data_IF_219528834229
#
_entry.id   IF_219528834229
#
_cell.length_a   1.000
_cell.length_b   1.000
_cell.length_c   1.000
_cell.angle_alpha   90.00
_cell.angle_beta   90.00
_cell.angle_gamma   90.00
#
_symmetry.space_group_name_H-M   'P 1'
#
loop_
_entity.id
_entity.type
_entity.pdbx_description
1 polymer ?
#
# COMPACT_ATOMS: atom_id res chain seq x y z
N UNK A 1 -10.03 -14.28 -0.89
CA UNK A 1 -8.85 -13.29 -2.02
C UNK A 1 -7.71 -13.69 -2.99
N UNK A 2 -7.62 -13.48 -3.96
CA UNK A 2 -6.61 -13.84 -5.14
C UNK A 2 -6.36 -12.04 -5.18
N UNK A 3 -4.33 -12.24 -5.12
CA UNK A 3 -3.59 -10.99 -5.49
C UNK A 3 -3.22 -11.33 -6.79
N UNK A 4 -3.03 -10.23 -8.07
CA UNK A 4 -2.79 -10.04 -9.20
C UNK A 4 -2.46 -11.18 -9.96
N UNK A 5 -3.90 -12.45 -10.16
CA UNK A 5 -4.00 -13.79 -10.88
C UNK A 5 -3.27 -13.52 -12.29
N UNK A 6 -3.31 -12.44 -12.66
CA UNK A 6 -2.29 -12.65 -14.13
C UNK A 6 -1.36 -11.50 -14.51
N UNK A 7 -0.66 -11.15 -15.54
CA UNK A 7 0.59 -10.07 -15.70
C UNK A 7 -0.06 -8.74 -15.69
N UNK A 8 0.87 -7.94 -14.97
CA UNK A 8 0.75 -6.22 -14.51
C UNK A 8 -0.11 -5.69 -15.61
N UNK A 9 0.05 -5.88 -17.19
CA UNK A 9 -0.26 -4.75 -18.33
C UNK A 9 -1.57 -5.88 -18.52
N UNK A 10 -1.72 -7.25 -18.05
CA UNK A 10 -3.21 -7.75 -18.87
C UNK A 10 -3.96 -7.37 -17.93
N UNK A 11 -5.11 -6.01 -18.59
CA UNK A 11 -6.13 -5.48 -17.81
C UNK A 11 -7.48 -5.86 -18.06
N UNK A 12 -7.44 -6.83 -19.15
CA UNK A 12 -8.86 -7.71 -19.92
C UNK A 12 -8.55 -8.53 -19.21
N UNK A 13 -7.44 -9.59 -19.08
CA UNK A 13 -7.36 -10.46 -18.18
C UNK A 13 -7.82 -10.80 -17.06
N UNK A 14 -7.45 -9.40 -16.42
CA UNK A 14 -7.45 -9.31 -14.90
C UNK A 14 -9.13 -8.99 -14.37
N UNK A 15 -9.88 -8.23 -15.76
CA UNK A 15 -11.34 -7.82 -15.76
C UNK A 15 -11.77 -9.37 -15.41
N UNK A 16 -11.33 -10.09 -16.92
CA UNK A 16 -11.88 -11.58 -17.08
C UNK A 16 -12.10 -12.31 -15.68
N UNK A 17 -10.86 -12.39 -14.98
CA UNK A 17 -10.99 -13.15 -13.90
C UNK A 17 -11.70 -13.11 -12.87
N UNK A 18 -11.99 -11.40 -12.40
CA UNK A 18 -12.49 -10.80 -11.41
C UNK A 18 -14.25 -11.04 -11.68
N UNK A 19 -14.39 -11.14 -13.16
CA UNK A 19 -15.71 -11.64 -13.51
C UNK A 19 -16.29 -12.81 -12.94
N UNK A 20 -15.22 -13.49 -13.27
CA UNK A 20 -15.93 -15.54 -13.14
C UNK A 20 -15.06 -15.52 -11.57
N UNK A 21 -14.14 -14.87 -10.83
CA UNK A 21 -13.55 -15.82 -9.40
C UNK A 21 -14.89 -15.53 -8.62
N UNK A 22 -15.08 -16.78 -7.86
CA UNK A 22 -15.67 -16.82 -6.72
C UNK A 22 -15.15 -16.19 -5.52
N UNK A 23 -13.93 -15.16 -5.50
CA UNK A 23 -13.07 -14.76 -4.15
C UNK A 23 -13.01 -13.67 -5.13
N UNK A 24 -12.91 -11.93 -4.32
CA UNK A 24 -12.47 -10.92 -4.61
C UNK A 24 -10.90 -10.94 -4.86
N UNK A 25 -10.55 -10.37 -5.77
CA UNK A 25 -9.41 -10.23 -6.81
C UNK A 25 -8.77 -8.79 -6.34
N UNK A 26 -7.70 -8.73 -6.33
CA UNK A 26 -6.91 -7.45 -5.53
C UNK A 26 -6.11 -7.17 -6.73
N UNK A 27 -5.73 -6.16 -7.56
CA UNK A 27 -5.19 -5.81 -8.03
C UNK A 27 -3.29 -5.07 -7.53
N UNK A 28 -2.79 -5.73 -8.25
CA UNK A 28 -1.24 -5.74 -7.37
C UNK A 28 -0.23 -4.32 -8.36
N UNK A 29 0.28 -5.71 -8.99
CA UNK A 29 1.01 -4.97 -10.12
C UNK A 29 0.81 -4.33 -11.42
N UNK A 30 -0.95 -4.08 -11.18
CA UNK A 30 -1.01 -3.90 -12.43
C UNK A 30 -1.25 -2.16 -12.30
N UNK A 31 -1.39 -2.02 -10.77
CA UNK A 31 -1.48 -0.20 -10.30
C UNK A 31 -0.03 0.08 -9.50
N UNK A 32 0.35 1.07 -10.86
CA UNK A 32 1.80 1.32 -10.36
C UNK A 32 1.21 2.80 -10.57
N UNK A 33 0.01 3.36 -11.23
CA UNK A 33 -0.05 5.45 -10.89
C UNK A 33 -1.53 5.53 -10.66
N UNK A 34 -1.88 6.70 -10.49
CA UNK A 34 -3.25 7.29 -10.10
C UNK A 34 -3.63 6.75 -11.87
N UNK A 35 -3.05 6.93 -12.95
CA UNK A 35 -3.91 6.50 -14.56
C UNK A 35 -3.91 5.05 -14.57
N UNK A 36 -3.24 3.86 -13.71
CA UNK A 36 -3.40 2.31 -14.27
C UNK A 36 -4.73 2.07 -13.45
N UNK A 37 -4.57 3.08 -11.84
CA UNK A 37 -6.25 2.67 -11.12
C UNK A 37 -6.84 3.38 -11.92
N UNK A 38 -7.21 4.20 -12.23
CA UNK A 38 -8.74 4.89 -12.79
C UNK A 38 -8.98 3.88 -14.25
N UNK A 39 -7.90 3.33 -15.11
CA UNK A 39 -8.24 1.99 -15.83
C UNK A 39 -9.01 0.58 -15.38
N UNK A 40 -8.70 0.63 -14.18
CA UNK A 40 -9.01 -0.56 -13.59
C UNK A 40 -10.02 -0.72 -12.87
N UNK A 41 -10.20 0.82 -12.28
CA UNK A 41 -11.51 1.07 -11.60
C UNK A 41 -12.29 0.85 -12.67
N UNK A 42 -12.29 1.87 -14.17
CA UNK A 42 -13.19 2.04 -14.87
C UNK A 42 -13.57 0.75 -15.37
N UNK A 43 -12.86 -0.13 -15.61
CA UNK A 43 -12.92 -1.15 -16.27
C UNK A 43 -13.43 -2.67 -15.37
N UNK A 44 -13.61 -2.10 -14.50
CA UNK A 44 -13.74 -2.76 -13.05
C UNK A 44 -13.47 -4.32 -12.85
N UNK A 45 -12.15 -4.41 -13.37
CA UNK A 45 -10.92 -4.93 -13.38
C UNK A 45 -10.54 -5.92 -12.31
N UNK A 46 -10.65 -5.17 -10.76
CA UNK A 46 -10.60 -5.84 -9.82
C UNK A 46 -11.68 -5.33 -8.65
N UNK A 47 -11.88 -6.49 -7.65
CA UNK A 47 -12.56 -5.77 -6.21
C UNK A 47 -12.07 -4.97 -5.28
N UNK A 48 -10.72 -5.34 -5.49
CA UNK A 48 -9.67 -4.09 -4.96
C UNK A 48 -8.67 -3.40 -4.76
N UNK A 49 -7.83 -2.33 -4.49
CA UNK A 49 -6.59 -2.18 -5.21
C UNK A 49 -5.68 -2.40 -3.87
N UNK A 50 -4.22 -2.77 -4.57
CA UNK A 50 -3.02 -2.62 -3.69
C UNK A 50 -2.22 -1.46 -3.64
N UNK A 51 -2.31 -1.11 -2.87
CA UNK A 51 -1.58 0.81 -2.65
C UNK A 51 -0.55 0.24 -2.19
N UNK A 52 0.85 0.44 -2.82
CA UNK A 52 2.35 0.98 -2.35
C UNK A 52 3.15 2.41 -2.72
N UNK A 53 3.11 2.85 -1.41
CA UNK A 53 3.88 4.48 -2.37
C UNK A 53 4.99 4.18 -2.65
N UNK A 54 5.72 2.87 -2.73
CA UNK A 54 7.04 2.97 -3.89
C UNK A 54 6.70 2.92 -5.39
N UNK A 55 5.34 2.02 -5.75
CA UNK A 55 4.90 1.94 -6.58
C UNK A 55 4.28 3.14 -7.33
N UNK A 56 3.08 4.12 -6.46
CA UNK A 56 2.49 4.94 -7.18
C UNK A 56 3.76 6.37 -7.25
N UNK A 57 4.96 6.49 -6.39
CA UNK A 57 5.34 7.50 -6.27
C UNK A 57 5.10 8.54 -5.09
N UNK A 58 4.33 8.33 -3.54
CA UNK A 58 4.11 8.54 -2.50
C UNK A 58 2.67 9.03 -2.13
N UNK A 59 2.30 9.73 -1.28
CA UNK A 59 1.61 10.11 -0.45
C UNK A 59 0.54 10.84 -1.21
N UNK A 60 0.94 11.66 -2.36
CA UNK A 60 0.23 12.62 -2.80
C UNK A 60 -0.79 11.70 -3.94
N UNK A 61 0.35 10.57 -4.80
CA UNK A 61 -0.61 9.83 -5.84
C UNK A 61 -1.47 8.55 -5.42
N UNK A 62 -0.98 8.67 -4.03
CA UNK A 62 -1.92 6.87 -3.43
C UNK A 62 -3.39 7.83 -2.74
N UNK A 63 -3.30 9.14 -2.05
CA UNK A 63 -4.01 10.09 -2.33
C UNK A 63 -5.25 10.12 -3.60
N UNK A 64 -4.65 10.25 -4.78
CA UNK A 64 -5.68 9.84 -5.96
C UNK A 64 -6.48 9.24 -6.25
N UNK A 65 -5.74 7.77 -6.16
CA UNK A 65 -5.94 6.69 -5.95
C UNK A 65 -7.30 6.35 -5.10
N UNK A 66 -6.89 6.64 -3.64
CA UNK A 66 -7.68 6.69 -2.87
C UNK A 66 -9.30 7.19 -3.22
N UNK A 67 -9.14 8.49 -3.36
CA UNK A 67 -10.22 9.23 -3.74
C UNK A 67 -11.16 8.56 -4.94
N UNK A 68 -10.66 8.11 -5.94
CA UNK A 68 -10.95 7.72 -7.33
C UNK A 68 -11.45 6.32 -6.55
N UNK A 69 -11.08 5.24 -5.61
CA UNK A 69 -11.50 4.25 -5.05
C UNK A 69 -13.00 4.59 -4.49
N UNK A 70 -13.11 5.38 -3.24
CA UNK A 70 -13.85 6.06 -2.44
C UNK A 70 -15.04 6.46 -2.77
N UNK A 71 -14.63 7.38 -4.40
CA UNK A 71 -16.03 7.17 -5.56
C UNK A 71 -16.51 6.35 -5.48
N UNK A 72 -15.85 5.28 -5.88
CA UNK A 72 -16.74 3.83 -6.55
C UNK A 72 -16.80 2.91 -5.66
N UNK A 73 -16.28 3.14 -4.55
CA UNK A 73 -16.96 2.27 -2.81
C UNK A 73 -15.76 0.81 -3.43
N UNK A 74 -14.84 1.17 -4.35
CA UNK A 74 -13.82 -0.53 -3.95
C UNK A 74 -12.32 -0.03 -2.85
N UNK A 75 -13.31 -1.22 -2.22
CA UNK A 75 -12.16 -1.65 -0.91
C UNK A 75 -10.34 -1.05 -1.34
N UNK A 76 -9.60 -0.43 -0.57
CA UNK A 76 -7.72 -0.61 -0.97
C UNK A 76 -7.41 -1.61 0.29
N UNK A 77 -6.05 -2.17 -0.44
CA UNK A 77 -5.07 -2.94 0.85
C UNK A 77 -3.84 -1.69 0.62
N UNK A 78 -3.37 -1.62 1.83
CA UNK A 78 -2.15 -1.04 1.97
C UNK A 78 -1.08 -1.56 2.16
N UNK A 79 0.03 -1.67 0.97
CA UNK A 79 1.09 -2.97 1.31
C UNK A 79 2.54 -2.30 0.92
N UNK A 80 3.02 -2.92 0.82
CA UNK A 80 4.77 -2.25 1.15
C UNK A 80 5.49 -3.42 0.08
N UNK A 81 7.10 -2.85 -0.27
CA UNK A 81 8.07 -3.47 -0.42
C UNK A 81 9.21 -4.22 0.29
N UNK A 82 9.84 -4.19 0.15
CA UNK A 82 10.60 -4.48 1.19
C UNK A 82 11.76 -3.32 1.32
N UNK A 83 11.44 -2.43 2.41
CA UNK A 83 11.21 -1.31 2.74
C UNK A 83 11.54 -1.38 3.67
N UNK A 84 12.15 -0.41 3.89
CA UNK A 84 12.65 0.61 5.76
C UNK A 84 11.49 1.46 6.28
N UNK A 85 11.64 1.04 7.78
CA UNK A 85 10.15 1.54 8.71
C UNK A 85 9.94 3.08 8.04
N UNK A 86 11.00 3.97 7.67
CA UNK A 86 11.21 5.26 7.07
C UNK A 86 9.36 5.52 6.02
N UNK A 87 9.69 4.82 5.16
CA UNK A 87 8.23 4.65 4.27
C UNK A 87 7.53 4.00 4.80
N UNK A 88 7.51 2.42 5.66
CA UNK A 88 6.94 1.57 5.67
C UNK A 88 5.57 2.57 7.03
N UNK A 89 6.16 3.34 7.93
CA UNK A 89 5.29 4.51 8.74
C UNK A 89 4.62 5.73 7.87
N UNK A 90 4.97 5.76 6.94
CA UNK A 90 4.17 6.79 6.10
C UNK A 90 2.93 6.14 5.43
N UNK A 91 3.05 4.87 4.95
CA UNK A 91 2.15 4.06 5.07
C UNK A 91 0.75 3.74 5.93
N UNK A 92 1.78 3.12 7.15
CA UNK A 92 0.67 3.32 8.92
C UNK A 92 -0.20 4.76 8.69
N UNK A 93 0.37 5.69 8.93
CA UNK A 93 -0.10 6.80 8.73
C UNK A 93 -1.69 7.32 7.60
N UNK A 94 -1.48 6.77 6.75
CA UNK A 94 -2.11 6.87 5.68
C UNK A 94 -3.45 6.40 5.75
N UNK A 95 -3.13 4.69 6.41
CA UNK A 95 -4.07 3.67 6.41
C UNK A 95 -4.69 4.13 7.83
N UNK A 96 -4.29 4.52 8.79
CA UNK A 96 -5.33 5.08 10.00
C UNK A 96 -6.12 6.63 9.38
N UNK A 97 -5.81 7.07 8.46
CA UNK A 97 -6.02 8.28 7.79
C UNK A 97 -7.23 8.15 7.19
N UNK A 98 -7.41 7.00 6.39
CA UNK A 98 -8.36 6.43 5.20
C UNK A 98 -9.07 4.86 5.59
N UNK A 99 -10.91 5.53 5.87
CA UNK A 99 -11.32 4.34 6.02
C UNK A 99 -11.51 3.57 5.29
N UNK A 100 -11.29 3.82 3.79
CA UNK A 100 -11.34 2.49 2.29
C UNK A 100 -10.50 1.94 2.51
N UNK A 101 -9.00 1.86 3.09
CA UNK A 101 -8.10 0.85 3.54
C UNK A 101 -8.34 0.29 4.44
N UNK A 102 -9.29 -0.77 3.92
CA UNK A 102 -9.69 -2.36 4.82
C UNK A 102 -8.50 -3.54 5.65
N UNK A 103 -7.25 -3.40 4.53
CA UNK A 103 -6.50 -4.28 4.35
C UNK A 103 -5.37 -3.92 4.98
N UNK A 104 -4.58 -4.53 5.39
CA UNK A 104 -2.82 -3.81 5.82
C UNK A 104 -2.11 -5.19 5.41
N UNK A 105 -0.80 -5.14 4.75
CA UNK A 105 0.05 -5.87 4.47
C UNK A 105 1.70 -4.80 4.23
N UNK A 106 2.17 -4.81 5.40
CA UNK A 106 3.09 -3.61 6.01
C UNK A 106 4.45 -4.47 6.58
N UNK A 107 4.58 -5.64 6.13
CA UNK A 107 5.58 -6.74 7.42
C UNK A 107 6.51 -6.18 7.09
N UNK A 108 7.28 -5.32 5.90
CA UNK A 108 8.78 -4.91 5.32
C UNK A 108 9.65 -4.97 6.75
N UNK A 109 9.03 -4.02 7.43
CA UNK A 109 10.04 -4.12 8.71
C UNK A 109 10.82 -5.36 9.94
N UNK A 110 9.75 -6.36 10.16
CA UNK A 110 9.62 -7.80 10.34
C UNK A 110 10.39 -8.17 9.53
N UNK A 111 10.69 -8.24 8.36
CA UNK A 111 11.46 -8.76 7.93
C UNK A 111 12.90 -8.43 7.49
N UNK A 112 13.23 -7.18 7.90
CA UNK A 112 14.58 -7.06 8.24
C UNK A 112 15.49 -7.36 9.28
N UNK A 113 16.92 -7.98 9.03
CA UNK A 113 17.62 -8.48 9.74
C UNK A 113 18.11 -7.34 11.39
N UNK A 114 18.20 -6.63 10.92
CA UNK A 114 18.32 -5.00 11.48
C UNK A 114 17.79 -3.51 10.99
N UNK A 115 17.04 -3.16 11.65
CA UNK A 115 15.96 -2.06 11.60
C UNK A 115 16.69 -0.90 12.08
N UNK A 116 16.96 -0.07 10.76
CA UNK A 116 17.89 1.19 11.09
C UNK A 116 17.04 2.00 11.78
N UNK A 117 15.82 2.27 11.93
CA UNK A 117 15.65 3.17 12.31
C UNK A 117 15.05 3.20 13.88
N UNK A 118 14.62 4.10 14.60
CA UNK A 118 14.33 4.30 16.04
C UNK A 118 13.12 5.12 16.29
N UNK A 119 12.51 4.82 16.39
CA UNK A 119 10.91 5.28 16.81
C UNK A 119 10.20 4.80 15.26
N UNK A 120 8.88 5.79 15.73
CA UNK A 120 8.01 5.17 14.54
C UNK A 120 7.00 4.11 15.02
N UNK A 121 6.07 3.51 14.18
CA UNK A 121 5.26 2.86 14.75
C UNK A 121 5.80 1.39 15.54
N UNK A 122 5.04 0.95 16.29
CA UNK A 122 5.64 -0.49 16.80
C UNK A 122 5.01 -1.82 16.13
N UNK A 123 5.26 -2.44 15.80
CA UNK A 123 4.70 -3.68 14.96
C UNK A 123 5.02 -4.80 16.06
N UNK A 124 3.58 -5.17 16.37
CA UNK A 124 3.90 -6.41 16.86
C UNK A 124 2.63 -7.59 16.23
N UNK A 125 2.79 -8.86 16.85
CA UNK A 125 2.47 -10.23 15.46
C UNK A 125 0.72 -9.49 15.09
N UNK A 126 0.21 -8.97 15.70
CA UNK A 126 -1.12 -8.57 15.24
C UNK A 126 -0.76 -7.32 14.67
N UNK A 127 -0.60 -6.68 15.19
CA UNK A 127 -0.73 -4.98 15.11
C UNK A 127 0.32 -4.25 14.52
N UNK A 128 -0.29 -3.19 14.35
CA UNK A 128 0.86 -2.12 13.81
C UNK A 128 -0.01 -1.22 14.44
N UNK A 129 1.21 -0.74 15.46
CA UNK A 129 0.88 1.09 16.81
C UNK A 129 1.11 2.16 16.14
N UNK A 130 0.80 2.46 15.85
CA UNK A 130 0.86 4.47 15.88
C UNK A 130 1.73 5.22 17.33
N UNK A 131 2.76 5.71 17.02
CA UNK A 131 3.39 6.28 18.00
C UNK A 131 2.17 8.28 17.91
N UNK A 132 2.40 8.43 19.55
CA UNK A 132 1.85 9.87 19.89
C UNK A 132 2.48 10.73 19.47
N UNK A 133 3.95 10.31 19.11
CA UNK A 133 4.90 11.48 18.58
C UNK A 133 4.81 12.38 17.55
N UNK A 134 5.40 13.30 17.65
CA UNK A 134 5.12 14.27 16.61
C UNK A 134 5.78 13.71 15.09
N UNK A 135 4.95 13.93 13.76
CA UNK A 135 5.18 13.44 12.60
C UNK A 135 4.98 12.14 12.18
N UNK A 136 6.20 11.31 11.80
CA UNK A 136 6.02 10.06 12.05
C UNK A 136 6.78 9.30 13.26
N UNK A 137 7.05 9.81 13.79
CA UNK A 137 7.58 9.68 15.70
C UNK A 137 9.04 9.09 15.15
N UNK A 138 9.57 8.95 14.03
CA UNK A 138 11.25 8.79 13.93
C UNK A 138 12.05 9.94 14.70
N UNK A 139 12.82 9.31 15.38
CA UNK A 139 14.09 10.17 16.64
C UNK A 139 15.31 10.27 15.99
N UNK A 140 15.95 8.91 15.14
CA UNK A 140 16.78 8.63 14.68
C UNK A 140 17.02 7.42 13.23
N UNK A 141 17.97 7.61 12.46
CA UNK A 141 17.93 6.80 11.71
C UNK A 141 19.76 6.21 11.82
N UNK A 142 19.95 5.11 12.36
CA UNK A 142 20.88 5.27 12.10
C UNK A 142 21.80 4.38 10.80
N UNK A 143 23.24 4.50 11.14
CA UNK A 143 24.38 4.05 9.45
C UNK A 143 24.20 4.83 8.62
N UNK A 144 23.45 6.08 8.43
CA UNK A 144 23.31 7.13 7.50
C UNK A 144 24.63 7.67 7.55
N UNK A 145 25.36 8.18 6.53
CA UNK A 145 26.58 8.74 5.84
C UNK A 145 25.98 9.99 5.11
N UNK A 146 26.30 11.37 5.91
CA UNK A 146 26.02 12.43 5.03
C UNK A 146 26.84 12.83 3.64
N UNK A 147 26.30 13.10 2.83
CA UNK A 147 26.90 13.77 1.80
C UNK A 147 27.38 14.77 1.63
N UNK A 148 28.61 14.86 1.39
CA UNK A 148 28.55 16.90 1.53
C UNK A 148 28.95 17.38 0.65
#
# INVERSE_FOLDING_TARGET
>A
MVEQPVKAHDFEGLAYVTKYANVPVLADESVFSPEDAFKILEMKAADLINIKLMKCGGIYNALKIISMAEVLGVECMIGCMLEAKVSVNAAVHLACAKQIITKIDLDGPVLCSEDPVVGGAIFNEKEIIVSDDYGLGIKAINGIKYID
#
